data_IF_861474482068
#
_entry.id   IF_861474482068
#
_cell.length_a   1.000
_cell.length_b   1.000
_cell.length_c   1.000
_cell.angle_alpha   90.00
_cell.angle_beta   90.00
_cell.angle_gamma   90.00
#
_symmetry.space_group_name_H-M   'P 1'
#
loop_
_entity.id
_entity.type
_entity.pdbx_description
1 polymer ?
#
# COMPACT_ATOMS: atom_id res chain seq x y z
N UNK A 1 25.46 -17.07 9.10
CA UNK A 1 25.77 -16.33 8.91
C UNK A 1 26.32 -15.49 9.11
N UNK A 2 26.10 -15.61 9.02
CA UNK A 2 26.63 -14.67 8.63
C UNK A 2 26.54 -14.24 7.61
N UNK A 3 26.42 -14.48 7.87
CA UNK A 3 25.89 -13.93 7.07
C UNK A 3 26.48 -12.37 6.63
N UNK A 4 27.14 -11.96 7.21
CA UNK A 4 27.75 -10.69 6.46
C UNK A 4 27.09 -9.59 7.23
N UNK A 5 27.37 -8.42 7.25
CA UNK A 5 26.15 -7.17 7.74
C UNK A 5 25.93 -6.76 6.79
N UNK A 6 26.32 -6.53 6.01
CA UNK A 6 25.53 -5.95 4.45
C UNK A 6 24.01 -6.32 3.89
N UNK A 7 24.73 -8.09 3.72
CA UNK A 7 23.84 -9.12 3.03
C UNK A 7 22.23 -8.73 4.44
N UNK A 8 22.71 -8.95 5.93
CA UNK A 8 21.72 -8.97 6.54
C UNK A 8 20.55 -7.94 6.90
N UNK A 9 21.27 -6.48 6.60
CA UNK A 9 20.89 -5.02 6.56
C UNK A 9 19.63 -5.57 5.29
N UNK A 10 19.91 -6.00 4.06
CA UNK A 10 19.00 -5.98 2.99
C UNK A 10 18.12 -6.79 3.41
N UNK A 11 18.51 -8.15 3.90
CA UNK A 11 17.05 -9.18 4.18
C UNK A 11 16.22 -8.85 5.29
N UNK A 12 16.83 -8.25 6.14
CA UNK A 12 15.80 -7.44 7.52
C UNK A 12 15.07 -6.58 6.84
N UNK A 13 15.39 -5.63 5.93
CA UNK A 13 14.58 -4.68 4.70
C UNK A 13 13.51 -5.91 4.07
N UNK A 14 13.87 -7.03 3.19
CA UNK A 14 12.95 -7.38 2.50
C UNK A 14 12.11 -8.51 3.76
N UNK A 15 12.25 -8.74 5.14
CA UNK A 15 11.55 -9.23 6.03
C UNK A 15 10.43 -8.04 6.48
N UNK A 16 10.81 -6.92 6.43
CA UNK A 16 9.91 -5.73 6.74
C UNK A 16 8.83 -5.29 6.11
N UNK A 17 9.67 -5.34 4.81
CA UNK A 17 8.17 -5.75 3.13
C UNK A 17 7.14 -6.38 3.62
N UNK A 18 7.79 -7.26 3.58
CA UNK A 18 7.04 -8.44 3.69
C UNK A 18 6.09 -8.77 4.65
N UNK A 19 6.38 -8.63 6.25
CA UNK A 19 5.53 -9.15 6.94
C UNK A 19 4.39 -7.47 6.92
N UNK A 20 4.83 -6.36 6.46
CA UNK A 20 3.62 -5.92 5.69
C UNK A 20 2.70 -6.05 4.92
N UNK A 21 3.39 -6.68 3.64
CA UNK A 21 2.62 -7.03 3.15
C UNK A 21 1.56 -8.19 3.24
N UNK A 22 2.24 -9.26 3.95
CA UNK A 22 1.47 -10.27 4.88
C UNK A 22 0.44 -9.78 5.97
N UNK A 23 0.69 -8.46 5.90
CA UNK A 23 -0.13 -7.84 7.48
C UNK A 23 -1.39 -7.63 6.34
N UNK A 24 -1.01 -6.51 5.50
CA UNK A 24 -2.03 -6.25 4.71
C UNK A 24 -2.97 -7.03 4.02
N UNK A 25 -2.57 -8.43 3.28
CA UNK A 25 -2.77 -9.14 3.01
C UNK A 25 -3.77 -10.09 3.77
N UNK A 26 -3.53 -10.54 5.07
CA UNK A 26 -4.18 -11.48 5.97
C UNK A 26 -5.81 -10.81 6.19
N UNK A 27 -5.39 -9.08 6.42
CA UNK A 27 -6.73 -8.09 6.40
C UNK A 27 -7.74 -8.43 5.20
N UNK A 28 -7.60 -8.38 4.16
CA UNK A 28 -7.96 -8.21 2.87
C UNK A 28 -8.71 -9.54 2.28
N UNK A 29 -7.78 -10.64 2.57
CA UNK A 29 -8.17 -11.67 2.74
C UNK A 29 -9.43 -12.49 3.94
N UNK A 30 -9.04 -11.77 5.26
CA UNK A 30 -10.62 -11.96 5.93
C UNK A 30 -11.84 -10.96 5.26
N UNK A 31 -11.84 -10.10 4.81
CA UNK A 31 -12.82 -9.15 4.04
C UNK A 31 -13.36 -9.83 3.16
N UNK A 32 -12.65 -10.00 1.91
CA UNK A 32 -12.96 -9.97 0.67
C UNK A 32 -13.04 -11.72 0.61
N UNK A 33 -12.34 -12.43 1.23
CA UNK A 33 -12.19 -13.90 0.67
C UNK A 33 -10.95 -14.12 -0.29
N UNK A 34 -10.51 -15.36 -0.39
CA UNK A 34 -9.28 -15.67 -1.00
C UNK A 34 -9.06 -15.08 -2.26
N UNK A 35 -10.46 -15.67 -3.12
CA UNK A 35 -10.54 -15.09 -4.72
C UNK A 35 -11.12 -13.81 -4.76
N UNK A 36 -10.91 -12.60 -3.51
CA UNK A 36 -11.53 -11.26 -3.50
C UNK A 36 -10.65 -10.38 -4.34
N UNK A 37 -9.52 -10.79 -4.77
CA UNK A 37 -8.72 -9.76 -4.43
C UNK A 37 -7.35 -10.45 -5.55
N UNK A 38 -6.29 -9.32 -5.80
CA UNK A 38 -4.86 -9.78 -6.58
C UNK A 38 -3.87 -9.44 -5.56
N UNK A 39 -2.56 -9.63 -5.86
CA UNK A 39 -1.65 -9.63 -5.20
C UNK A 39 -0.38 -8.90 -6.39
N UNK A 40 0.25 -8.26 -6.15
CA UNK A 40 1.78 -8.01 -7.19
C UNK A 40 1.56 -7.82 -8.23
N UNK A 41 0.29 -7.02 -8.64
CA UNK A 41 0.10 -7.52 -9.86
C UNK A 41 -0.41 -5.77 -10.41
N UNK A 42 -0.01 -5.75 -12.02
CA UNK A 42 -0.65 -4.29 -12.75
C UNK A 42 -1.78 -4.69 -13.08
N UNK A 43 -2.15 -3.23 -12.59
CA UNK A 43 -3.87 -2.84 -12.67
C UNK A 43 -4.23 -2.31 -14.07
N UNK A 44 -5.37 -2.53 -14.18
CA UNK A 44 -5.58 -1.12 -15.41
C UNK A 44 -6.90 -0.54 -14.83
N UNK A 45 -6.17 0.46 -14.91
CA UNK A 45 -7.33 2.33 -14.48
C UNK A 45 -8.28 2.82 -15.55
N UNK A 46 -8.19 4.02 -15.50
CA UNK A 46 -8.72 5.11 -16.11
C UNK A 46 -7.71 5.16 -18.07
N UNK A 47 -8.71 5.37 -18.79
CA UNK A 47 -8.29 5.20 -20.04
C UNK A 47 -7.06 4.07 -20.61
N UNK A 48 -7.50 2.69 -19.57
CA UNK A 48 -6.21 1.54 -20.12
C UNK A 48 -5.14 2.23 -19.58
N UNK A 49 -5.29 3.43 -18.46
CA UNK A 49 -3.50 2.81 -18.23
C UNK A 49 -3.33 2.35 -17.16
N UNK A 50 -2.40 1.74 -16.82
CA UNK A 50 -1.76 0.47 -16.43
C UNK A 50 -0.73 1.25 -15.13
N UNK A 51 -0.46 0.61 -14.08
CA UNK A 51 0.15 0.84 -12.86
C UNK A 51 0.43 -0.40 -12.01
N UNK A 52 1.66 -0.81 -11.51
CA UNK A 52 1.59 -1.79 -10.56
C UNK A 52 1.49 -1.56 -9.67
N UNK A 53 1.02 -2.68 -8.30
CA UNK A 53 -0.03 -2.24 -7.18
C UNK A 53 0.44 -3.34 -6.17
N UNK A 54 0.35 -3.30 -5.18
CA UNK A 54 0.60 -4.33 -4.08
C UNK A 54 -0.61 -5.09 -3.68
N UNK A 55 -1.83 -4.80 -3.69
CA UNK A 55 -3.00 -5.63 -3.73
C UNK A 55 -4.34 -4.70 -4.29
N UNK A 56 -4.98 -5.43 -5.37
CA UNK A 56 -5.98 -4.53 -6.56
C UNK A 56 -7.19 -5.67 -5.91
N UNK A 57 -8.48 -5.14 -5.31
CA UNK A 57 -10.15 -5.54 -4.67
C UNK A 57 -11.22 -5.05 -6.36
N UNK A 58 -11.57 -6.13 -6.43
CA UNK A 58 -11.85 -7.43 -6.36
C UNK A 58 -10.40 -8.04 -7.27
N UNK A 59 -10.26 -7.17 -7.66
CA UNK A 59 -8.73 -7.91 -9.29
C UNK A 59 -8.41 -6.54 -10.17
N UNK A 60 -7.49 -7.16 -10.53
CA UNK A 60 -6.15 -6.40 -11.58
C UNK A 60 -7.18 -5.30 -12.59
N UNK A 61 -8.20 -5.99 -13.24
CA UNK A 61 -9.07 -5.18 -13.83
C UNK A 61 -9.74 -4.52 -13.02
N UNK A 62 -9.82 -3.48 -13.52
CA UNK A 62 -10.89 -2.20 -12.44
C UNK A 62 -11.02 -2.27 -11.35
N UNK A 63 -9.65 -2.39 -10.56
CA UNK A 63 -10.20 -2.32 -8.83
C UNK A 63 -11.27 -1.14 -8.40
N UNK A 64 -11.57 -1.46 -7.48
CA UNK A 64 -12.26 -0.76 -6.70
C UNK A 64 -11.86 -0.28 -5.46
N UNK A 65 -10.92 -0.84 -5.29
CA UNK A 65 -9.70 -0.54 -3.55
C UNK A 65 -7.86 -0.96 -4.12
N UNK A 66 -7.81 -0.01 -4.14
CA UNK A 66 -5.81 -0.33 -4.42
C UNK A 66 -5.78 -0.23 -3.10
N UNK A 67 -4.16 -1.04 -2.60
CA UNK A 67 -3.64 -1.20 -1.32
C UNK A 67 -1.86 -1.12 -1.66
N UNK A 68 -1.34 -0.13 -1.61
CA UNK A 68 -0.07 0.25 -1.81
C UNK A 68 0.92 0.02 -0.56
N UNK A 69 1.90 -0.97 0.08
CA UNK A 69 2.52 -1.18 1.26
C UNK A 69 3.63 -0.90 0.96
N UNK A 70 4.06 -0.05 1.83
CA UNK A 70 5.90 0.83 1.76
C UNK A 70 6.77 0.17 3.35
N UNK A 71 7.32 -0.79 3.37
CA UNK A 71 7.95 -0.93 4.81
C UNK A 71 8.99 0.69 4.65
N UNK A 72 9.29 1.11 5.49
CA UNK A 72 10.15 2.13 5.89
C UNK A 72 11.71 1.65 6.55
N UNK A 73 11.78 0.39 6.40
CA UNK A 73 13.24 0.49 6.85
C UNK A 73 14.77 0.44 5.98
N UNK A 74 14.11 1.04 5.21
CA UNK A 74 15.41 1.34 3.71
C UNK A 74 15.71 2.29 4.01
N UNK A 75 17.05 2.62 3.18
CA UNK A 75 17.63 3.87 2.68
C UNK A 75 17.10 5.12 2.12
N UNK A 76 17.40 6.21 2.54
CA UNK A 76 16.93 7.40 2.12
C UNK A 76 16.41 7.25 0.60
N UNK A 77 17.54 6.30 -0.45
CA UNK A 77 17.06 6.45 -1.93
C UNK A 77 15.49 5.84 -2.26
N UNK A 78 15.32 5.24 -1.21
CA UNK A 78 13.54 4.40 -1.52
C UNK A 78 12.53 5.49 -1.13
N UNK A 79 12.90 6.85 -0.37
CA UNK A 79 11.43 7.48 -0.61
C UNK A 79 11.22 7.97 -1.71
N UNK A 80 12.27 8.71 -2.40
CA UNK A 80 11.55 9.04 -3.67
C UNK A 80 11.04 8.16 -4.37
N UNK A 81 11.46 6.87 -4.67
CA UNK A 81 10.88 5.67 -5.18
C UNK A 81 9.62 5.36 -4.75
N UNK A 82 8.87 5.61 -3.40
CA UNK A 82 7.93 5.29 -2.80
C UNK A 82 7.36 6.60 -3.18
N UNK A 83 7.37 7.60 -3.10
CA UNK A 83 6.74 8.76 -3.94
C UNK A 83 6.38 8.84 -5.48
N UNK A 84 7.23 8.20 -6.02
CA UNK A 84 7.02 7.77 -7.40
C UNK A 84 6.05 6.53 -7.37
N UNK A 85 5.99 6.21 -6.75
CA UNK A 85 5.11 4.87 -6.86
C UNK A 85 3.63 5.16 -6.89
N UNK A 86 3.26 6.09 -5.24
CA UNK A 86 2.35 6.21 -5.03
C UNK A 86 1.70 7.36 -6.46
N UNK A 87 2.37 8.43 -6.97
CA UNK A 87 2.28 8.97 -8.29
C UNK A 87 1.99 8.39 -9.29
N UNK A 88 2.38 7.31 -9.64
CA UNK A 88 2.14 6.33 -10.98
C UNK A 88 0.71 5.68 -10.76
N UNK A 89 0.45 5.51 -9.61
CA UNK A 89 -1.08 4.87 -9.55
C UNK A 89 -1.93 5.90 -9.17
N UNK A 90 -2.03 7.08 -8.64
CA UNK A 90 -2.61 7.81 -8.58
C UNK A 90 -2.78 8.47 -9.96
N UNK A 91 -2.05 8.37 -10.98
CA UNK A 91 -2.27 9.09 -12.10
C UNK A 91 -2.74 7.89 -12.86
N UNK A 92 -2.95 6.74 -12.67
CA UNK A 92 -3.64 5.27 -13.54
C UNK A 92 -4.41 5.33 -13.23
N UNK A 93 -5.11 5.18 -11.67
CA UNK A 93 -6.25 4.85 -11.22
C UNK A 93 -8.20 5.75 -11.56
N UNK A 94 -8.64 4.68 -11.91
CA UNK A 94 -10.05 5.34 -11.80
C UNK A 94 -9.95 6.84 -10.57
N UNK A 95 -10.96 7.49 -10.80
CA UNK A 95 -11.03 8.25 -9.66
C UNK A 95 -12.42 7.82 -8.59
N UNK A 96 -12.58 6.98 -9.02
CA UNK A 96 -13.83 6.05 -8.37
C UNK A 96 -12.90 4.96 -6.94
N UNK A 97 -11.70 5.18 -7.85
CA UNK A 97 -10.78 3.80 -7.26
C UNK A 97 -10.49 4.36 -5.86
N UNK A 98 -10.21 3.56 -4.70
CA UNK A 98 -9.95 4.38 -3.80
C UNK A 98 -8.58 3.28 -3.41
N UNK A 99 -7.59 4.05 -2.76
CA UNK A 99 -6.28 4.06 -2.35
C UNK A 99 -5.96 4.32 -1.18
N UNK A 100 -5.33 3.35 -0.56
CA UNK A 100 -4.97 2.77 1.30
C UNK A 100 -3.44 3.04 0.86
N UNK A 101 -2.60 3.39 1.53
CA UNK A 101 -1.00 3.22 1.61
C UNK A 101 -0.88 2.67 3.05
N UNK A 102 -0.55 1.69 3.47
CA UNK A 102 0.15 1.15 4.65
C UNK A 102 1.41 1.10 4.89
N UNK A 103 2.22 1.11 5.96
CA UNK A 103 3.25 1.78 6.05
C UNK A 103 3.82 1.36 7.62
N UNK A 104 4.77 1.54 8.16
CA UNK A 104 5.38 0.67 9.39
C UNK A 104 5.13 1.97 10.01
N UNK A 105 5.54 3.02 9.64
CA UNK A 105 5.48 4.48 10.14
C UNK A 105 7.20 4.38 11.44
N UNK A 106 7.79 3.67 11.64
CA UNK A 106 8.57 3.65 12.89
C UNK A 106 9.17 4.47 12.62
N UNK A 107 10.01 4.63 11.45
CA UNK A 107 11.24 5.74 10.94
C UNK A 107 10.49 6.69 9.99
N UNK A 108 9.65 7.63 10.20
CA UNK A 108 9.20 8.72 9.42
C UNK A 108 9.41 9.89 10.22
N UNK A 109 9.83 9.93 11.27
CA UNK A 109 10.58 11.13 12.27
C UNK A 109 11.18 11.60 11.40
N UNK A 110 12.35 10.85 10.83
CA UNK A 110 13.05 11.39 10.64
C UNK A 110 13.73 11.71 8.70
N UNK A 111 12.18 11.50 8.49
CA UNK A 111 11.76 11.48 7.15
C UNK A 111 10.80 12.32 6.89
N UNK A 112 10.68 13.60 7.58
CA UNK A 112 9.53 14.60 8.29
C UNK A 112 8.79 15.25 7.08
N UNK A 113 10.10 15.72 5.73
CA UNK A 113 9.34 16.08 4.75
C UNK A 113 8.42 14.84 3.83
N UNK A 114 9.56 13.79 3.82
CA UNK A 114 8.93 12.93 2.72
C UNK A 114 7.11 12.77 3.30
N UNK A 115 7.13 12.29 4.65
CA UNK A 115 5.48 12.18 5.19
C UNK A 115 4.76 13.35 4.43
N UNK A 116 5.29 14.42 5.15
CA UNK A 116 4.55 15.28 4.65
C UNK A 116 4.13 15.32 3.43
N UNK A 117 4.63 15.18 2.32
CA UNK A 117 4.90 15.13 1.13
C UNK A 117 3.19 14.00 0.78
N UNK A 118 3.50 12.91 1.49
CA UNK A 118 2.18 11.72 1.39
C UNK A 118 0.75 12.31 2.20
N UNK A 119 1.27 12.82 3.24
CA UNK A 119 -0.29 13.78 4.08
C UNK A 119 -0.86 13.72 2.87
N UNK A 120 -0.01 15.48 2.25
CA UNK A 120 -0.16 16.31 1.06
C UNK A 120 -1.32 15.74 0.62
N UNK A 121 -0.97 14.11 0.06
CA UNK A 121 -1.41 13.11 -1.29
C UNK A 121 -3.01 12.60 -0.45
N UNK A 122 -2.82 12.50 1.34
CA UNK A 122 -4.58 11.99 1.86
C UNK A 122 -5.33 13.34 1.59
N UNK A 123 -4.27 14.80 2.04
CA UNK A 123 -5.52 15.77 1.99
C UNK A 123 -6.03 16.22 0.77
N UNK A 124 -5.45 15.92 -0.26
CA UNK A 124 -6.32 16.01 -1.62
C UNK A 124 -7.05 15.04 -1.94
N UNK A 125 -7.16 14.09 -1.19
CA UNK A 125 -8.25 12.96 -1.54
C UNK A 125 -7.32 12.16 -2.93
N UNK A 126 -6.46 12.18 -2.85
CA UNK A 126 -6.09 11.37 -3.58
C UNK A 126 -5.29 9.87 -3.04
N UNK A 127 -4.98 9.95 -2.23
CA UNK A 127 -4.98 8.61 -0.92
C UNK A 127 -6.17 9.01 -0.04
N UNK A 128 -6.70 7.69 0.49
CA UNK A 128 -7.87 7.66 0.92
C UNK A 128 -7.45 8.32 2.85
N UNK A 129 -6.62 6.85 2.87
CA UNK A 129 -5.83 6.89 4.54
C UNK A 129 -4.32 6.01 4.21
N UNK A 130 -4.08 6.35 5.19
CA UNK A 130 -2.65 6.34 5.78
C UNK A 130 -3.03 4.88 7.08
N UNK A 131 -2.20 3.76 6.99
CA UNK A 131 -2.29 3.17 8.02
C UNK A 131 -1.12 2.21 8.43
N UNK A 132 -1.05 2.75 9.42
CA UNK A 132 0.60 1.46 10.42
C UNK A 132 -0.16 -0.06 10.92
N UNK A 133 1.21 -0.91 10.96
CA UNK A 133 0.43 -2.12 11.85
C UNK A 133 -0.22 -1.81 13.27
N UNK A 134 -0.26 -0.92 13.51
CA UNK A 134 -0.49 -0.54 14.50
C UNK A 134 -2.39 -0.38 14.67
N UNK A 135 -2.49 -0.05 13.41
CA UNK A 135 -4.10 0.10 13.05
C UNK A 135 -4.87 -0.90 12.57
N UNK A 136 -4.75 -2.02 12.87
CA UNK A 136 -5.56 -3.46 12.15
C UNK A 136 -6.98 -3.15 12.64
N UNK A 137 -7.45 -2.75 13.40
CA UNK A 137 -8.85 -2.96 13.42
C UNK A 137 -9.55 -1.72 13.25
N UNK A 138 -8.68 -0.78 13.05
CA UNK A 138 -9.08 0.37 11.98
C UNK A 138 -9.29 0.02 10.73
N UNK A 139 -8.52 -0.46 10.01
CA UNK A 139 -8.18 -0.98 8.49
C UNK A 139 -9.19 -2.01 8.32
N UNK A 140 -9.55 -2.98 9.14
CA UNK A 140 -10.08 -4.15 9.26
C UNK A 140 -11.48 -3.45 8.98
N UNK A 141 -11.71 -2.52 9.95
CA UNK A 141 -13.39 -2.11 9.99
C UNK A 141 -13.39 -1.26 8.93
N UNK A 142 -12.65 -0.20 8.29
CA UNK A 142 -12.55 0.47 7.02
C UNK A 142 -13.03 -0.09 6.12
N UNK A 143 -12.02 -1.80 5.45
CA UNK A 143 -12.61 -2.34 4.92
C UNK A 143 -13.64 -2.93 5.01
N UNK A 144 -14.22 -3.31 5.85
CA UNK A 144 -15.58 -3.82 5.84
C UNK A 144 -16.46 -2.65 5.26
N UNK A 145 -16.31 -1.46 5.84
CA UNK A 145 -17.42 -0.66 5.11
C UNK A 145 -17.48 -0.14 4.17
N UNK A 146 -15.87 -0.29 3.40
CA UNK A 146 -15.79 0.07 1.62
C UNK A 146 -16.77 -0.99 1.02
N UNK A 147 -16.29 -2.26 1.47
CA UNK A 147 -17.11 -3.62 0.97
C UNK A 147 -18.75 -2.97 0.66
N UNK A 148 -19.26 -2.73 1.85
CA UNK A 148 -20.95 -2.49 1.98
C UNK A 148 -20.77 -1.38 1.15
N UNK A 149 -20.26 -0.46 1.02
CA UNK A 149 -20.16 1.03 0.15
C UNK A 149 -20.32 0.51 -1.18
N UNK A 150 -19.64 -0.81 -1.77
CA UNK A 150 -19.20 -0.89 -2.83
C UNK A 150 -19.79 -1.68 -3.83
N UNK A 151 -20.88 -2.99 -2.79
CA UNK A 151 -20.98 -4.19 -3.40
C UNK A 151 -20.27 -5.12 -3.43
N UNK A 152 -19.16 -4.84 -2.62
CA UNK A 152 -18.38 -6.29 -3.41
C UNK A 152 -18.29 -7.63 -2.14
#
# INVERSE_FOLDING_TARGET
ERLRSGRGSAIQGQKRGRGLEDFAEAIVKEVFGAGGYATRCTFTGADNQTAKCDIAVPSRDRPRIIIEVKGYGATGSKMSDIIGDLNTIIDAKRHDTTLIFITDGVTWKARLSDLKKIVKRQNEGKIARIYTMKMREQLLNDLITLRGEMGL
#
